data_IF_144339840575
#
_entry.id   IF_144339840575
#
_cell.length_a   1.000
_cell.length_b   1.000
_cell.length_c   1.000
_cell.angle_alpha   90.00
_cell.angle_beta   90.00
_cell.angle_gamma   90.00
#
_symmetry.space_group_name_H-M   'P 1'
#
loop_
_entity.id
_entity.type
_entity.pdbx_description
1 polymer ?
#
# COMPACT_ATOMS: atom_id res chain seq x y z
N UNK A 1 5.74 -22.12 -34.78
CA UNK A 1 5.23 -21.57 -33.46
C UNK A 1 5.47 -20.01 -33.85
N UNK A 2 4.29 -18.97 -33.56
CA UNK A 2 4.53 -18.02 -33.74
C UNK A 2 5.33 -16.86 -32.39
N UNK A 3 5.92 -16.32 -32.56
CA UNK A 3 6.51 -15.16 -31.67
C UNK A 3 5.79 -14.22 -31.54
N UNK A 4 4.49 -14.14 -31.79
CA UNK A 4 3.04 -12.97 -31.82
C UNK A 4 2.04 -13.52 -31.09
N UNK A 5 2.01 -14.71 -30.83
CA UNK A 5 1.35 -15.37 -29.87
C UNK A 5 1.44 -15.33 -28.62
N UNK A 6 2.84 -14.89 -28.03
CA UNK A 6 2.99 -14.76 -26.60
C UNK A 6 2.36 -13.70 -25.83
N UNK A 7 2.41 -12.45 -26.95
CA UNK A 7 1.89 -11.13 -26.35
C UNK A 7 -0.05 -11.10 -26.03
N UNK A 8 -0.40 -12.34 -26.49
CA UNK A 8 -2.06 -12.10 -26.07
C UNK A 8 -2.01 -13.03 -24.34
N UNK A 9 -1.32 -13.24 -23.85
CA UNK A 9 -1.70 -13.73 -22.81
C UNK A 9 -1.22 -12.92 -21.64
N UNK A 10 -0.88 -11.45 -22.05
CA UNK A 10 -0.83 -10.39 -20.76
C UNK A 10 -2.28 -9.65 -20.47
N UNK A 11 -3.43 -10.00 -21.21
CA UNK A 11 -4.40 -9.38 -20.57
C UNK A 11 -5.00 -10.28 -20.05
N UNK A 12 -4.47 -10.75 -18.87
CA UNK A 12 -5.54 -11.44 -17.98
C UNK A 12 -5.53 -10.99 -16.62
N UNK A 13 -6.09 -9.61 -16.30
CA UNK A 13 -6.82 -8.91 -15.44
C UNK A 13 -7.44 -8.03 -15.30
N UNK A 14 -8.24 -8.12 -16.52
CA UNK A 14 -9.71 -7.14 -16.58
C UNK A 14 -11.11 -8.02 -16.21
N UNK A 15 -11.74 -7.62 -15.12
CA UNK A 15 -13.02 -7.76 -15.06
C UNK A 15 -13.15 -7.60 -13.60
N UNK A 16 -13.95 -6.04 -12.88
CA UNK A 16 -14.12 -5.71 -11.73
C UNK A 16 -15.54 -5.09 -12.11
N UNK A 17 -16.20 -5.71 -12.55
CA UNK A 17 -18.19 -4.95 -12.68
C UNK A 17 -18.87 -6.52 -12.08
N UNK A 18 -18.68 -6.63 -10.76
CA UNK A 18 -19.71 -7.14 -10.07
C UNK A 18 -20.62 -5.70 -9.27
N UNK A 19 -21.48 -5.49 -10.25
CA UNK A 19 -22.60 -4.61 -9.92
C UNK A 19 -23.50 -4.58 -8.82
N UNK A 20 -23.42 -4.15 -7.71
CA UNK A 20 -23.99 -4.27 -6.48
C UNK A 20 -24.01 -2.80 -6.65
N UNK A 21 -25.33 -2.60 -6.79
CA UNK A 21 -25.94 -1.22 -6.73
C UNK A 21 -26.61 -1.11 -5.69
N UNK A 22 -25.30 -0.63 -4.56
CA UNK A 22 -26.02 -0.01 -2.79
C UNK A 22 -25.91 1.36 -3.24
N UNK A 23 -26.37 2.35 -4.04
CA UNK A 23 -25.86 3.77 -4.75
C UNK A 23 -26.91 4.38 -4.38
N UNK A 24 -27.59 4.56 -3.59
CA UNK A 24 -28.77 5.25 -2.23
C UNK A 24 -28.06 5.13 -0.92
N UNK A 25 -26.99 5.94 -0.81
CA UNK A 25 -26.40 6.48 0.62
C UNK A 25 -24.89 6.94 0.82
N UNK A 26 -23.84 6.53 -0.37
CA UNK A 26 -22.82 6.56 0.02
C UNK A 26 -22.37 8.05 -0.49
N UNK A 27 -22.90 9.34 -0.16
CA UNK A 27 -22.91 10.65 -0.58
C UNK A 27 -21.55 11.33 0.65
N UNK A 28 -20.94 10.29 0.92
CA UNK A 28 -20.40 10.76 2.91
C UNK A 28 -18.53 10.86 1.78
N UNK A 29 -18.38 11.95 2.41
CA UNK A 29 -16.92 12.37 2.29
C UNK A 29 -15.99 11.43 0.86
N UNK A 30 -16.01 12.93 -0.07
CA UNK A 30 -15.24 11.95 -1.06
C UNK A 30 -13.70 12.01 -0.44
N UNK A 31 -13.06 10.86 -0.44
CA UNK A 31 -11.74 10.28 0.29
C UNK A 31 -10.72 11.52 -0.53
N UNK A 32 -10.58 12.86 0.27
CA UNK A 32 -9.52 13.45 -0.51
C UNK A 32 -8.08 13.06 -0.02
N UNK A 33 -6.64 13.23 -0.98
CA UNK A 33 -5.62 13.01 -0.20
C UNK A 33 -5.34 14.12 1.05
N UNK A 34 -4.61 13.54 1.55
CA UNK A 34 -4.27 14.21 2.94
C UNK A 34 -3.52 15.21 2.86
N UNK A 35 -3.00 15.71 1.52
CA UNK A 35 -1.95 17.12 1.39
C UNK A 35 -0.81 16.78 2.90
N UNK A 36 -0.51 18.03 2.93
CA UNK A 36 0.76 17.94 4.19
C UNK A 36 -0.09 17.10 5.81
N UNK A 37 0.95 16.58 6.31
CA UNK A 37 0.68 16.01 7.64
C UNK A 37 1.69 16.66 8.48
N UNK A 38 1.09 16.89 9.94
CA UNK A 38 2.36 17.43 10.61
C UNK A 38 2.88 16.00 11.35
N UNK A 39 4.56 16.52 10.98
CA UNK A 39 5.56 15.85 11.17
C UNK A 39 5.92 15.72 12.89
N UNK A 40 5.48 16.32 13.58
CA UNK A 40 5.49 15.87 14.75
C UNK A 40 4.69 14.64 15.58
N UNK A 41 3.60 14.43 14.92
CA UNK A 41 2.64 13.79 15.37
C UNK A 41 2.35 12.34 14.68
N UNK A 42 2.94 12.41 13.24
CA UNK A 42 3.17 11.21 12.37
C UNK A 42 4.66 10.71 12.27
N UNK A 43 5.48 11.87 12.28
CA UNK A 43 7.09 11.15 11.80
C UNK A 43 6.88 11.19 10.47
N UNK A 44 6.41 11.48 10.08
CA UNK A 44 6.94 11.91 8.28
C UNK A 44 7.28 12.91 7.79
N UNK A 45 7.92 13.20 7.11
CA UNK A 45 8.76 14.34 6.55
C UNK A 45 7.72 15.94 6.59
N UNK A 46 7.84 16.63 6.76
CA UNK A 46 7.14 18.09 7.08
C UNK A 46 7.18 19.12 5.74
N UNK A 47 7.93 18.26 4.62
CA UNK A 47 8.06 18.91 3.61
C UNK A 47 7.12 18.03 2.21
N UNK A 48 6.95 16.96 2.70
CA UNK A 48 6.35 15.87 1.84
C UNK A 48 4.42 16.11 1.79
N UNK A 49 4.05 15.63 0.75
CA UNK A 49 2.25 16.24 0.28
C UNK A 49 2.17 14.88 -0.09
N UNK A 50 1.11 14.15 0.27
CA UNK A 50 0.20 12.94 -0.14
C UNK A 50 -0.95 13.51 -1.49
N UNK A 51 -0.41 12.92 -2.56
CA UNK A 51 -1.75 12.89 -3.62
C UNK A 51 -2.58 12.15 -4.04
N UNK A 52 -2.54 11.04 -3.35
CA UNK A 52 -3.07 9.49 -3.66
C UNK A 52 -3.88 9.34 -2.01
N UNK A 53 -3.09 8.95 -1.09
CA UNK A 53 -3.31 8.41 0.16
C UNK A 53 -4.26 9.60 0.77
N UNK A 54 -5.60 9.34 2.02
CA UNK A 54 -6.06 9.87 2.57
C UNK A 54 -5.46 9.78 3.93
N UNK A 55 -5.87 10.25 4.96
CA UNK A 55 -6.00 10.43 6.69
C UNK A 55 -5.89 9.20 6.90
N UNK A 56 -6.97 8.64 6.83
CA UNK A 56 -7.74 7.71 6.94
C UNK A 56 -6.52 6.51 6.35
N UNK A 57 -6.39 6.39 5.01
CA UNK A 57 -5.27 5.53 4.00
C UNK A 57 -4.04 5.18 5.26
N UNK A 58 -3.80 6.66 5.55
CA UNK A 58 -2.26 6.68 6.22
C UNK A 58 -2.30 5.40 7.91
N UNK A 59 -3.67 5.78 8.23
CA UNK A 59 -4.20 5.52 9.57
C UNK A 59 -4.34 3.61 9.46
N UNK A 60 -4.39 3.13 8.14
CA UNK A 60 -4.59 2.01 7.75
C UNK A 60 -3.37 1.10 7.45
N UNK A 61 -2.46 2.09 6.47
CA UNK A 61 -0.84 1.66 7.02
C UNK A 61 -0.06 1.57 7.66
N UNK A 62 -0.82 2.26 8.81
CA UNK A 62 -0.03 2.59 9.77
C UNK A 62 -0.18 1.36 10.78
N UNK A 63 -1.19 0.70 11.11
CA UNK A 63 -1.71 -0.51 11.57
C UNK A 63 -1.49 -1.75 10.93
N UNK A 64 -1.34 -1.92 9.51
CA UNK A 64 -0.93 -2.78 8.93
C UNK A 64 0.54 -3.00 8.66
N UNK A 65 1.46 -2.39 8.53
CA UNK A 65 3.14 -1.97 7.93
C UNK A 65 3.56 -2.84 9.24
N UNK A 66 3.30 -3.24 10.35
CA UNK A 66 3.85 -3.67 11.81
C UNK A 66 3.36 -5.00 11.39
N UNK A 67 2.25 -5.11 11.17
CA UNK A 67 2.33 -7.35 10.83
C UNK A 67 3.18 -7.72 9.41
N UNK A 68 2.78 -6.69 8.54
CA UNK A 68 3.51 -7.65 7.32
C UNK A 68 4.90 -7.15 7.16
N UNK A 69 5.40 -6.68 7.92
CA UNK A 69 7.31 -6.56 8.36
C UNK A 69 7.89 -7.07 9.58
N UNK A 70 7.19 -7.35 10.40
CA UNK A 70 7.50 -7.76 11.85
C UNK A 70 8.97 -8.67 11.52
N UNK A 71 10.07 -8.37 12.78
CA UNK A 71 11.62 -9.22 12.38
C UNK A 71 12.47 -8.07 11.14
N UNK A 72 11.89 -7.12 10.21
CA UNK A 72 12.34 -6.34 8.97
C UNK A 72 12.22 -4.91 9.42
N UNK A 73 11.35 -4.84 10.46
CA UNK A 73 11.08 -3.54 11.42
C UNK A 73 12.10 -2.86 12.46
N UNK A 74 13.13 -1.99 12.60
CA UNK A 74 13.85 -1.76 13.82
C UNK A 74 13.48 -2.47 14.77
N UNK A 75 14.07 -2.78 16.17
CA UNK A 75 13.14 -3.04 17.54
C UNK A 75 13.55 -1.68 18.54
N UNK A 76 13.82 -0.47 17.61
CA UNK A 76 14.06 0.81 18.87
C UNK A 76 12.49 1.08 18.61
N UNK A 77 11.55 1.79 19.28
CA UNK A 77 10.66 1.80 18.89
C UNK A 77 10.18 3.57 18.09
N UNK A 78 11.21 4.29 18.50
CA UNK A 78 10.95 5.49 17.19
C UNK A 78 11.98 5.38 16.12
N UNK A 79 12.74 4.91 15.67
CA UNK A 79 13.34 4.36 14.64
C UNK A 79 12.28 2.91 13.57
N UNK A 80 11.72 2.52 14.32
CA UNK A 80 10.34 1.80 13.84
C UNK A 80 9.12 2.58 13.10
N UNK A 81 8.80 3.48 14.18
CA UNK A 81 7.99 4.41 13.36
C UNK A 81 8.66 5.60 12.29
N UNK A 82 9.87 5.67 12.17
CA UNK A 82 10.59 6.63 11.15
C UNK A 82 10.32 5.62 10.28
N UNK A 83 10.59 4.30 10.48
CA UNK A 83 10.75 3.00 8.83
C UNK A 83 8.88 2.59 8.96
N UNK A 84 8.12 3.10 9.38
CA UNK A 84 6.75 3.15 8.88
C UNK A 84 6.24 4.26 8.33
N UNK A 85 6.30 5.92 8.97
CA UNK A 85 6.40 6.38 8.31
C UNK A 85 6.69 6.95 6.93
N UNK A 86 8.36 6.87 6.88
CA UNK A 86 8.84 6.94 5.80
C UNK A 86 8.16 5.77 4.85
N UNK A 87 7.82 4.39 4.81
CA UNK A 87 7.23 3.58 3.49
C UNK A 87 5.82 3.93 3.23
N UNK A 88 5.01 4.45 3.96
CA UNK A 88 3.94 5.26 3.89
C UNK A 88 4.02 6.34 2.81
N UNK A 89 5.16 6.83 3.05
CA UNK A 89 5.12 8.50 1.99
C UNK A 89 5.68 7.60 0.57
N UNK A 90 6.35 6.50 0.37
CA UNK A 90 7.19 5.12 -0.97
C UNK A 90 5.90 4.82 -0.86
N UNK A 91 4.58 4.13 -0.51
CA UNK A 91 3.26 4.06 -0.69
C UNK A 91 2.82 5.10 -1.88
N UNK A 92 2.41 5.92 -1.16
CA UNK A 92 1.93 7.40 -1.70
C UNK A 92 2.48 7.65 -3.14
N UNK A 93 3.73 8.00 -3.32
CA UNK A 93 5.12 8.19 -4.46
C UNK A 93 4.84 7.19 -5.15
N UNK A 94 4.26 5.59 -5.20
CA UNK A 94 4.35 4.65 -5.99
C UNK A 94 3.36 4.79 -6.91
N UNK A 95 2.16 4.82 -5.75
CA UNK A 95 0.64 5.07 -6.64
C UNK A 95 0.44 5.80 -7.54
N UNK A 96 1.20 7.06 -7.03
CA UNK A 96 0.86 8.55 -8.07
C UNK A 96 1.17 7.92 -9.29
N UNK A 97 2.28 7.08 -9.59
CA UNK A 97 2.92 6.63 -11.21
C UNK A 97 2.28 6.35 -11.78
N UNK A 98 1.41 5.11 -10.96
CA UNK A 98 0.17 4.00 -12.01
C UNK A 98 -0.55 4.79 -12.78
N UNK A 99 -0.83 3.84 -13.57
CA UNK A 99 -2.13 4.65 -14.58
C UNK A 99 -3.46 4.83 -13.95
N UNK A 100 -4.41 5.66 -14.46
CA UNK A 100 -5.21 6.11 -13.89
C UNK A 100 -6.73 5.35 -13.55
N UNK A 101 -6.73 3.80 -14.31
CA UNK A 101 -7.19 2.94 -13.68
C UNK A 101 -6.75 1.96 -12.18
N UNK A 102 -5.25 1.75 -12.74
CA UNK A 102 -5.30 1.12 -11.12
C UNK A 102 -5.13 2.17 -9.89
N UNK A 103 -5.13 3.09 -9.99
CA UNK A 103 -4.97 4.46 -8.78
C UNK A 103 -7.31 3.76 -8.76
N UNK A 104 -7.94 4.08 -9.75
CA UNK A 104 -9.11 4.16 -9.42
C UNK A 104 -9.39 2.54 -8.75
N UNK A 105 -8.80 1.52 -8.81
CA UNK A 105 -9.04 0.35 -8.00
C UNK A 105 -8.75 0.15 -6.73
N UNK A 106 -7.58 0.65 -6.38
CA UNK A 106 -6.45 0.77 -5.25
C UNK A 106 -7.73 2.18 -4.40
N UNK A 107 -7.89 2.91 -4.92
CA UNK A 107 -9.07 3.84 -4.48
C UNK A 107 -10.00 3.11 -4.15
N UNK A 108 -11.26 1.86 -4.59
CA UNK A 108 -12.03 1.19 -4.36
C UNK A 108 -11.53 0.37 -3.21
N UNK A 109 -10.43 -0.29 -3.02
CA UNK A 109 -10.24 -1.06 -2.50
C UNK A 109 -9.62 -0.23 -1.07
N UNK A 110 -9.16 1.05 -0.55
CA UNK A 110 -8.91 1.55 0.85
C UNK A 110 -10.63 2.00 1.25
N UNK A 111 -11.07 2.84 0.23
CA UNK A 111 -12.47 2.92 0.71
C UNK A 111 -13.23 1.96 1.11
N UNK A 112 -13.13 0.28 0.70
CA UNK A 112 -13.52 -0.61 1.24
C UNK A 112 -13.34 -0.81 2.71
N UNK A 113 -11.78 -0.63 2.87
CA UNK A 113 -11.01 -0.85 4.18
C UNK A 113 -11.50 0.09 5.23
N UNK A 114 -11.78 1.47 4.85
CA UNK A 114 -11.97 2.42 5.56
C UNK A 114 -13.52 2.72 6.05
N UNK A 115 -14.08 2.26 5.27
CA UNK A 115 -15.80 1.90 5.19
C UNK A 115 -16.10 0.78 6.68
N UNK A 116 -16.49 1.64 7.38
CA UNK A 116 -16.84 0.54 8.99
C UNK A 116 -17.44 -0.64 8.34
N UNK A 117 -18.32 -0.29 8.04
CA UNK A 117 -19.44 -1.84 7.41
C UNK A 117 -18.46 -2.80 6.73
N UNK A 118 -18.16 -2.37 5.23
CA UNK A 118 -17.10 -3.36 4.95
C UNK A 118 -15.96 -3.61 5.24
N UNK A 119 -15.60 -3.01 6.28
CA UNK A 119 -14.24 -3.30 7.09
C UNK A 119 -14.71 -4.37 7.94
N UNK A 120 -15.67 -3.83 8.91
CA UNK A 120 -16.05 -5.38 9.08
C UNK A 120 -16.42 -6.58 9.02
N UNK A 121 -17.59 -6.17 8.00
CA UNK A 121 -17.96 -7.48 7.14
C UNK A 121 -16.50 -8.22 6.49
N UNK A 122 -16.10 -8.17 5.64
CA UNK A 122 -14.85 -8.30 4.26
C UNK A 122 -13.54 -8.43 5.52
N UNK A 123 -13.25 -7.90 5.98
CA UNK A 123 -11.93 -7.67 6.73
C UNK A 123 -11.92 -8.31 8.38
N UNK A 124 -13.31 -8.21 8.81
CA UNK A 124 -13.06 -8.56 10.25
C UNK A 124 -12.24 -7.91 11.37
N UNK A 125 -12.32 -6.71 11.12
CA UNK A 125 -11.58 -5.31 11.86
C UNK A 125 -12.64 -5.02 12.62
N UNK A 126 -13.33 -4.74 13.67
CA UNK A 126 -13.86 -3.94 14.78
C UNK A 126 -13.40 -2.72 15.03
N UNK A 127 -12.16 -2.55 15.31
CA UNK A 127 -12.12 -1.41 16.28
C UNK A 127 -11.77 -0.69 14.66
N UNK A 128 -11.21 0.87 14.93
CA UNK A 128 -10.47 1.37 14.00
C UNK A 128 -9.42 1.26 13.70
N UNK A 129 -8.61 1.39 12.74
CA UNK A 129 -7.24 1.38 12.22
C UNK A 129 -6.97 1.75 13.16
N UNK A 130 -6.66 3.34 13.93
CA UNK A 130 -5.73 3.59 14.97
C UNK A 130 -5.42 2.80 16.12
N UNK A 131 -6.54 2.26 15.96
CA UNK A 131 -6.47 0.96 17.93
C UNK A 131 -6.72 -0.52 17.50
N UNK A 132 -6.08 -1.08 15.63
CA UNK A 132 -6.11 -1.91 15.21
C UNK A 132 -4.60 -2.56 15.83
N UNK A 133 -4.60 -3.83 17.03
CA UNK A 133 -3.30 -4.35 17.37
C UNK A 133 -2.63 -4.98 16.08
N UNK A 134 -1.37 -5.10 15.88
CA UNK A 134 -0.79 -6.02 15.19
C UNK A 134 -1.30 -7.14 15.35
N UNK A 135 -1.70 -7.95 16.15
CA UNK A 135 -2.02 -9.30 16.01
C UNK A 135 -3.78 -9.50 15.28
N UNK A 136 -4.72 -8.81 15.35
CA UNK A 136 -5.41 -8.34 14.61
C UNK A 136 -5.31 -7.95 13.14
N UNK A 137 -4.38 -6.88 12.80
CA UNK A 137 -3.67 -6.81 11.15
C UNK A 137 -3.53 -8.28 10.65
N UNK A 138 -1.92 -9.00 11.39
CA UNK A 138 -1.53 -9.77 11.14
C UNK A 138 -3.28 -10.87 10.77
N UNK A 139 -3.71 -11.29 11.89
CA UNK A 139 -4.91 -12.16 11.59
C UNK A 139 -6.52 -11.68 10.09
N UNK A 140 -6.24 -10.64 9.98
CA UNK A 140 -6.82 -9.62 9.10
C UNK A 140 -6.03 -10.01 7.37
N UNK A 141 -4.93 -10.04 7.44
CA UNK A 141 -4.14 -9.99 6.47
C UNK A 141 -3.81 -11.65 6.21
N UNK A 142 -3.73 -12.35 7.05
CA UNK A 142 -4.09 -13.69 6.92
C UNK A 142 -5.41 -14.39 6.11
N UNK A 143 -6.11 -14.31 6.84
CA UNK A 143 -8.03 -13.96 6.12
C UNK A 143 -8.15 -13.81 4.80
N UNK A 144 -7.66 -13.04 4.57
CA UNK A 144 -7.48 -12.57 3.18
C UNK A 144 -6.50 -13.05 1.97
N UNK A 145 -5.37 -13.61 2.73
CA UNK A 145 -4.32 -14.04 1.83
C UNK A 145 -4.95 -15.77 1.60
N UNK A 146 -5.69 -16.52 2.78
CA UNK A 146 -6.11 -17.62 2.31
C UNK A 146 -7.32 -17.72 2.02
N UNK A 147 -8.48 -16.59 1.60
CA UNK A 147 -9.36 -16.88 1.04
C UNK A 147 -9.79 -17.41 -0.16
N UNK A 148 -11.00 -18.24 -0.42
CA UNK A 148 -11.22 -18.96 -1.59
C UNK A 148 -12.03 -17.67 -2.32
N UNK A 149 -12.57 -16.72 -1.96
CA UNK A 149 -13.04 -15.45 -2.73
C UNK A 149 -11.83 -14.72 -3.41
N UNK A 150 -11.60 -15.07 -4.76
CA UNK A 150 -10.96 -14.11 -5.29
C UNK A 150 -10.53 -12.73 -5.08
N UNK A 151 -11.19 -12.10 -5.11
CA UNK A 151 -11.34 -10.88 -4.38
C UNK A 151 -10.67 -10.27 -3.74
N UNK A 152 -10.72 -10.83 -2.07
CA UNK A 152 -10.42 -10.35 -0.99
C UNK A 152 -8.76 -10.52 -1.17
N UNK A 153 -8.14 -12.36 -1.94
CA UNK A 153 -7.05 -12.77 -1.99
C UNK A 153 -6.28 -11.58 -3.21
N UNK A 154 -6.75 -11.27 -4.16
CA UNK A 154 -6.59 -10.16 -4.83
C UNK A 154 -6.22 -8.67 -3.87
N UNK A 155 -6.78 -8.47 -3.36
CA UNK A 155 -7.06 -7.70 -2.25
C UNK A 155 -5.84 -7.73 -1.44
N UNK A 156 -5.25 -8.58 -0.95
CA UNK A 156 -4.34 -9.18 -0.40
C UNK A 156 -3.04 -9.16 -0.92
N UNK A 157 -2.50 -9.61 -2.26
CA UNK A 157 -1.84 -9.27 -3.51
C UNK A 157 -1.28 -8.00 -3.71
N UNK A 158 -2.62 -7.24 -3.25
CA UNK A 158 -2.66 -6.09 -3.97
C UNK A 158 -1.46 -4.99 -2.87
N UNK A 159 -2.40 -5.13 -1.83
CA UNK A 159 -1.55 -4.43 -0.06
C UNK A 159 -0.06 -5.18 -0.38
N UNK A 160 -0.15 -6.40 -0.02
CA UNK A 160 1.55 -6.57 -0.21
C UNK A 160 2.50 -6.59 -1.21
N UNK A 161 2.08 -6.43 -2.63
CA UNK A 161 2.91 -5.89 -3.50
C UNK A 161 3.79 -4.71 -3.58
N UNK A 162 2.32 -3.53 -3.00
CA UNK A 162 2.66 -2.30 -3.30
C UNK A 162 3.24 -2.08 -1.83
N UNK A 163 3.04 -2.48 -0.45
CA UNK A 163 3.91 -2.48 0.76
C UNK A 163 5.44 -3.05 0.80
N UNK A 164 5.79 -4.17 -0.34
CA UNK A 164 6.86 -4.75 -0.63
C UNK A 164 7.90 -3.95 -1.33
N UNK A 165 7.44 -3.45 -2.26
CA UNK A 165 8.03 -2.37 -3.12
C UNK A 165 8.50 -1.32 -2.46
N UNK A 166 7.68 -0.59 -1.54
CA UNK A 166 7.95 0.91 -1.14
C UNK A 166 8.65 0.36 -0.24
N UNK A 167 8.52 -0.78 0.48
CA UNK A 167 9.69 -0.83 1.69
C UNK A 167 11.22 -1.58 1.24
N UNK A 168 10.75 -2.45 0.59
CA UNK A 168 12.51 -3.30 0.41
C UNK A 168 12.97 -2.56 -1.08
N UNK A 169 12.45 -1.51 -1.83
CA UNK A 169 12.45 -1.09 -2.82
C UNK A 169 13.43 0.01 -2.75
N UNK A 170 13.32 1.22 -1.51
CA UNK A 170 14.44 2.33 -0.75
C UNK A 170 15.89 1.53 -0.58
N UNK A 171 16.92 2.01 -0.84
CA UNK A 171 18.34 2.31 0.06
C UNK A 171 18.36 1.34 0.72
N UNK A 172 18.21 2.24 2.57
CA UNK A 172 18.22 2.32 3.10
C UNK A 172 17.60 0.76 3.68
N UNK A 173 16.78 0.01 3.04
CA UNK A 173 16.38 -1.62 3.02
C UNK A 173 17.02 -2.83 2.21
N UNK A 174 18.35 -2.10 1.16
CA UNK A 174 18.96 -3.34 -0.03
C UNK A 174 19.53 -4.61 1.42
N UNK A 175 20.05 -3.60 2.28
CA UNK A 175 21.15 -4.67 3.48
C UNK A 175 19.80 -6.15 3.79
N UNK A 176 19.10 -5.89 4.33
CA UNK A 176 17.78 -6.52 4.41
C UNK A 176 17.61 -7.45 3.28
N UNK A 177 17.74 -7.46 2.04
CA UNK A 177 17.54 -8.24 0.95
C UNK A 177 19.08 -8.93 0.22
N UNK A 178 20.43 -8.85 1.14
CA UNK A 178 21.27 -8.37 0.29
C UNK A 178 21.51 -8.10 -1.07
N UNK A 179 20.86 -6.86 -1.19
CA UNK A 179 21.49 -6.43 -2.43
C UNK A 179 22.48 -5.18 -2.23
N UNK A 180 23.61 -5.65 -2.81
CA UNK A 180 24.31 -4.39 -2.89
C UNK A 180 24.38 -3.09 -3.24
N UNK A 181 23.17 -2.84 -4.15
CA UNK A 181 23.41 -1.64 -5.15
C UNK A 181 23.57 -2.13 -6.43
N UNK A 182 23.42 -0.42 -7.22
CA UNK A 182 23.68 -0.63 -8.25
C UNK A 182 24.86 -0.04 -8.35
N UNK A 183 25.75 -1.03 -9.04
CA UNK A 183 27.11 -0.73 -9.23
C UNK A 183 27.41 0.79 -10.02
N UNK A 184 28.61 1.39 -9.21
CA UNK A 184 29.10 2.71 -9.25
C UNK A 184 29.11 2.84 -10.87
N UNK A 185 29.42 2.52 -11.55
CA UNK A 185 29.47 2.88 -13.23
C UNK A 185 27.69 2.98 -13.86
N UNK A 186 26.91 2.31 -13.16
CA UNK A 186 25.65 2.04 -13.83
C UNK A 186 25.36 3.24 -13.16
N UNK A 187 25.33 4.00 -11.77
CA UNK A 187 24.97 5.17 -11.31
C UNK A 187 25.69 6.36 -12.14
N UNK A 188 26.85 6.39 -12.72
CA UNK A 188 27.33 7.57 -13.23
C UNK A 188 27.30 7.38 -14.47
N UNK A 189 26.86 6.28 -15.49
CA UNK A 189 26.27 6.51 -16.36
C UNK A 189 24.92 6.51 -16.64
N UNK A 190 23.36 6.38 -16.37
CA UNK A 190 22.50 6.55 -16.31
C UNK A 190 21.87 7.57 -15.80
N UNK A 191 20.87 8.69 -16.12
CA UNK A 191 20.41 9.47 -15.94
C UNK A 191 19.12 9.37 -15.21
N UNK A 192 18.53 8.30 -14.95
CA UNK A 192 17.71 8.78 -13.49
C UNK A 192 17.96 8.57 -11.98
N UNK A 193 20.06 8.34 -12.10
CA UNK A 193 20.15 8.18 -10.76
C UNK A 193 20.77 9.59 -10.74
N UNK A 194 20.62 10.38 -11.26
CA UNK A 194 21.33 12.08 -11.19
C UNK A 194 20.24 12.75 -10.69
N UNK A 195 18.73 12.63 -10.90
CA UNK A 195 17.84 13.82 -10.19
C UNK A 195 17.25 12.86 -8.88
N UNK A 196 17.99 12.43 -7.94
CA UNK A 196 17.36 12.16 -6.91
C UNK A 196 17.71 13.27 -5.85
#
# INVERSE_FOLDING_TARGET
>A
MNRRSFLKTGVGGAVFLGTVSLTAGLSGCATAPAGRVSAVDSRMDASYRFQFLSKDDIALFEALLPAMFAGALPEEPNQRQFAVAATIERIDQGIVKFGAPNQKELRKLFDLLNFAPTRVTLARVWSDWPSVTTGEADAFLNRWRNSRIGLLNNGYIALSKICNVAFYGHQNQWHLTGYPGPQEWIVNVLPQFKNT
#
